data_IF_258473274996
#
_entry.id   IF_258473274996
#
_cell.length_a   1.000
_cell.length_b   1.000
_cell.length_c   1.000
_cell.angle_alpha   90.00
_cell.angle_beta   90.00
_cell.angle_gamma   90.00
#
_symmetry.space_group_name_H-M   'P 1'
#
loop_
_entity.id
_entity.type
_entity.pdbx_description
1 polymer ?
#
# COMPACT_ATOMS: atom_id res chain seq x y z
N UNK A 1 -24.48 -28.55 14.24
CA UNK A 1 -23.64 -28.35 13.37
C UNK A 1 -24.44 -27.52 12.37
N UNK A 2 -24.67 -25.67 12.32
CA UNK A 2 -26.10 -25.31 11.37
C UNK A 2 -25.16 -24.51 10.23
N UNK A 3 -24.11 -23.78 10.52
CA UNK A 3 -23.29 -23.67 9.40
C UNK A 3 -21.97 -24.36 9.23
N UNK A 4 -21.77 -25.27 7.96
CA UNK A 4 -20.19 -25.24 7.54
C UNK A 4 -19.02 -24.61 6.54
N UNK A 5 -19.75 -23.42 6.24
CA UNK A 5 -18.98 -22.51 5.22
C UNK A 5 -18.62 -21.60 6.42
N UNK A 6 -17.28 -21.20 6.07
CA UNK A 6 -16.92 -19.81 6.97
C UNK A 6 -16.96 -18.93 6.39
N UNK A 7 -15.82 -17.93 6.46
CA UNK A 7 -16.20 -16.35 5.37
C UNK A 7 -15.72 -17.25 4.08
N UNK A 8 -17.16 -16.36 3.28
CA UNK A 8 -16.84 -15.88 1.82
C UNK A 8 -16.34 -14.75 1.21
N UNK A 9 -15.93 -15.00 -0.11
CA UNK A 9 -14.88 -13.90 -0.52
C UNK A 9 -15.38 -13.31 -1.93
N UNK A 10 -16.01 -12.38 -2.41
CA UNK A 10 -16.64 -12.35 -3.68
C UNK A 10 -16.26 -11.12 -4.40
N UNK A 11 -15.04 -11.38 -5.45
CA UNK A 11 -14.75 -10.50 -6.64
C UNK A 11 -16.22 -9.93 -7.06
N UNK A 12 -16.28 -8.56 -7.03
CA UNK A 12 -18.10 -8.43 -8.02
C UNK A 12 -17.70 -7.20 -9.47
N UNK A 13 -18.04 -7.72 -10.07
CA UNK A 13 -17.89 -7.15 -11.17
C UNK A 13 -18.28 -5.82 -11.50
N UNK A 14 -17.73 -4.72 -11.71
CA UNK A 14 -17.96 -2.92 -11.11
C UNK A 14 -17.83 -2.83 -13.07
N UNK A 15 -18.49 -1.62 -13.34
CA UNK A 15 -18.70 -0.83 -14.82
C UNK A 15 -17.19 -0.29 -14.32
N UNK A 16 -16.95 0.64 -15.63
CA UNK A 16 -15.43 1.15 -15.88
C UNK A 16 -16.19 2.43 -15.78
N UNK A 17 -15.14 2.73 -14.36
CA UNK A 17 -15.95 4.38 -13.55
C UNK A 17 -15.10 5.24 -14.15
N UNK A 18 -15.59 6.31 -14.49
CA UNK A 18 -14.76 7.77 -14.53
C UNK A 18 -15.00 8.48 -13.58
N UNK A 19 -14.29 10.14 -14.50
CA UNK A 19 -14.23 10.96 -13.47
C UNK A 19 -15.42 11.78 -13.31
N UNK A 20 -16.03 12.15 -12.49
CA UNK A 20 -17.53 12.42 -12.28
C UNK A 20 -17.99 11.66 -11.48
N UNK A 21 -17.66 10.70 -12.01
CA UNK A 21 -18.78 9.14 -11.08
C UNK A 21 -19.54 9.29 -9.74
N UNK A 22 -20.71 9.02 -9.83
CA UNK A 22 -21.13 8.44 -8.03
C UNK A 22 -20.66 7.47 -7.96
N UNK A 23 -19.30 7.46 -7.25
CA UNK A 23 -18.61 5.87 -6.43
C UNK A 23 -19.67 5.41 -5.92
N UNK A 24 -20.27 6.16 -5.02
CA UNK A 24 -21.34 5.60 -3.72
C UNK A 24 -22.51 4.90 -4.14
N UNK A 25 -23.22 5.29 -5.00
CA UNK A 25 -24.39 4.94 -5.64
C UNK A 25 -23.68 3.45 -6.83
N UNK A 26 -22.59 3.86 -7.49
CA UNK A 26 -22.39 2.73 -8.36
C UNK A 26 -21.90 1.40 -7.15
N UNK A 27 -21.34 1.47 -5.96
CA UNK A 27 -20.81 0.56 -5.47
C UNK A 27 -22.00 -0.23 -4.57
N UNK A 28 -23.01 0.68 -4.17
CA UNK A 28 -24.59 0.52 -3.54
C UNK A 28 -25.34 -0.75 -4.45
N UNK A 29 -25.09 -0.21 -6.24
CA UNK A 29 -26.48 -0.67 -7.64
C UNK A 29 -25.38 -1.92 -7.44
N UNK A 30 -23.72 -2.16 -7.52
CA UNK A 30 -23.11 -3.56 -7.81
C UNK A 30 -23.27 -4.58 -7.02
N UNK A 31 -23.35 -3.98 -5.18
CA UNK A 31 -23.74 -5.26 -4.40
C UNK A 31 -25.19 -5.53 -4.85
N UNK A 32 -26.25 -4.42 -4.43
CA UNK A 32 -27.38 -4.91 -4.45
C UNK A 32 -27.77 -6.12 -5.43
N UNK A 33 -27.17 -5.49 -7.24
CA UNK A 33 -27.53 -6.43 -8.17
C UNK A 33 -26.24 -7.93 -7.69
N UNK A 34 -25.28 -7.94 -7.55
CA UNK A 34 -24.39 -9.17 -7.07
C UNK A 34 -25.42 -10.06 -6.08
N UNK A 35 -26.01 -9.61 -5.17
CA UNK A 35 -26.72 -10.11 -4.25
C UNK A 35 -27.94 -10.68 -4.61
N UNK A 36 -28.83 -10.50 -6.02
CA UNK A 36 -29.74 -10.38 -6.63
C UNK A 36 -29.72 -11.70 -7.40
N UNK A 37 -28.39 -11.30 -8.46
CA UNK A 37 -27.98 -12.37 -9.37
C UNK A 37 -27.62 -13.37 -8.96
N UNK A 38 -26.71 -13.58 -7.90
CA UNK A 38 -25.92 -14.84 -7.08
C UNK A 38 -26.59 -15.43 -6.18
N UNK A 39 -27.50 -15.12 -5.42
CA UNK A 39 -28.58 -15.58 -4.65
C UNK A 39 -27.65 -15.48 -3.28
N UNK A 40 -27.32 -14.36 -2.99
CA UNK A 40 -26.59 -14.35 -1.85
C UNK A 40 -27.37 -13.41 -0.90
N UNK A 41 -27.97 -13.64 0.25
CA UNK A 41 -27.94 -12.26 1.47
C UNK A 41 -27.86 -11.37 1.84
N UNK A 42 -27.53 -10.09 2.09
CA UNK A 42 -26.48 -9.77 2.72
C UNK A 42 -26.90 -9.52 4.40
N UNK A 43 -26.16 -9.87 4.82
CA UNK A 43 -26.00 -9.80 6.33
C UNK A 43 -25.86 -8.31 7.27
N UNK A 44 -25.88 -8.94 8.70
CA UNK A 44 -25.26 -7.72 9.39
C UNK A 44 -23.62 -8.10 10.08
N UNK A 45 -22.70 -6.94 9.59
CA UNK A 45 -21.35 -7.29 9.53
C UNK A 45 -20.26 -7.31 8.78
N UNK A 46 -21.42 -7.69 7.14
CA UNK A 46 -20.66 -8.28 6.35
C UNK A 46 -19.97 -6.65 5.80
N UNK A 47 -19.12 -7.43 4.72
CA UNK A 47 -17.98 -5.89 4.42
C UNK A 47 -18.13 -5.89 2.77
N UNK A 48 -18.25 -4.84 2.48
CA UNK A 48 -18.23 -4.29 1.24
C UNK A 48 -16.40 -3.33 1.45
N UNK A 49 -16.06 -3.85 0.10
CA UNK A 49 -14.40 -3.20 0.17
C UNK A 49 -14.48 -2.58 -1.15
N UNK A 50 -14.21 -1.63 -1.64
CA UNK A 50 -13.76 -0.83 -2.75
C UNK A 50 -12.21 -0.94 -2.70
N UNK A 51 -11.47 -0.69 -4.32
CA UNK A 51 -10.03 -0.09 -4.40
C UNK A 51 -9.95 1.60 -4.20
N UNK A 52 -8.96 1.67 -3.64
CA UNK A 52 -8.86 3.23 -3.54
C UNK A 52 -8.46 4.01 -4.76
N UNK A 53 -8.17 3.07 -6.21
CA UNK A 53 -7.94 3.24 -7.34
C UNK A 53 -9.13 3.61 -7.78
N UNK A 54 -10.37 3.51 -7.78
CA UNK A 54 -11.47 3.38 -8.39
C UNK A 54 -12.11 4.70 -7.80
N UNK A 55 -11.71 4.89 -6.42
CA UNK A 55 -12.55 6.26 -5.94
C UNK A 55 -11.38 7.62 -6.65
N UNK A 56 -10.29 7.07 -6.30
CA UNK A 56 -9.07 8.22 -6.89
C UNK A 56 -9.55 8.71 -8.19
N UNK A 57 -10.08 7.88 -9.25
CA UNK A 57 -10.70 8.26 -10.70
C UNK A 57 -11.63 8.69 -10.57
N UNK A 58 -12.72 8.59 -9.91
CA UNK A 58 -13.94 8.88 -10.00
C UNK A 58 -14.04 10.28 -9.36
N UNK A 59 -12.91 10.93 -8.30
CA UNK A 59 -12.85 12.38 -7.68
C UNK A 59 -11.51 12.75 -9.39
N UNK A 60 -11.25 12.60 -9.82
CA UNK A 60 -10.59 13.11 -11.14
C UNK A 60 -9.31 13.28 -10.42
N UNK A 61 -8.91 12.67 -9.70
CA UNK A 61 -7.63 13.28 -8.57
C UNK A 61 -6.07 13.03 -9.49
N UNK A 62 -5.99 13.67 -10.38
CA UNK A 62 -4.59 13.98 -11.21
C UNK A 62 -4.13 14.90 -11.47
N UNK A 63 -2.50 14.86 -11.70
CA UNK A 63 -1.33 15.70 -11.78
C UNK A 63 -0.81 15.38 -13.08
N UNK A 64 -0.10 15.99 -13.75
CA UNK A 64 0.99 16.21 -14.40
C UNK A 64 2.33 16.17 -14.46
N UNK A 65 3.45 15.89 -15.42
CA UNK A 65 4.33 16.07 -14.65
C UNK A 65 4.70 17.58 -14.55
N UNK A 66 4.49 18.70 -15.35
CA UNK A 66 4.53 19.85 -14.98
C UNK A 66 3.94 20.46 -13.75
N UNK A 67 2.85 19.89 -12.99
CA UNK A 67 2.29 20.28 -11.98
C UNK A 67 3.44 19.85 -10.59
N UNK A 68 4.22 18.31 -11.10
CA UNK A 68 5.23 17.99 -10.23
C UNK A 68 6.19 18.86 -9.88
N UNK A 69 6.83 19.36 -11.42
CA UNK A 69 7.90 20.00 -11.26
C UNK A 69 7.61 21.26 -10.97
N UNK A 70 6.50 22.52 -11.17
CA UNK A 70 6.72 23.60 -10.60
C UNK A 70 6.69 23.47 -9.14
N UNK A 71 6.12 22.11 -8.51
CA UNK A 71 5.68 21.75 -7.19
C UNK A 71 7.56 21.74 -6.27
N UNK A 72 8.08 21.03 -7.25
CA UNK A 72 9.27 20.98 -7.23
C UNK A 72 10.60 22.12 -6.99
N UNK A 73 10.53 22.75 -7.94
CA UNK A 73 11.10 24.13 -8.36
C UNK A 73 10.67 25.30 -7.59
N UNK A 74 9.38 25.01 -6.74
CA UNK A 74 9.02 26.33 -5.44
C UNK A 74 9.66 25.68 -4.13
N UNK A 75 9.89 24.40 -4.38
CA UNK A 75 10.48 23.63 -2.85
C UNK A 75 11.90 23.81 -3.01
N UNK A 76 12.80 23.55 -3.97
CA UNK A 76 13.97 23.14 -3.88
C UNK A 76 14.90 24.40 -4.75
N UNK A 77 13.92 24.99 -5.47
CA UNK A 77 14.79 26.39 -6.45
C UNK A 77 15.60 25.57 -7.48
N UNK A 78 17.20 26.38 -7.27
CA UNK A 78 18.75 26.11 -7.70
C UNK A 78 19.38 25.28 -7.09
N UNK A 79 19.06 24.69 -6.42
CA UNK A 79 19.81 23.48 -5.11
C UNK A 79 20.01 22.19 -6.03
N UNK A 80 20.91 21.64 -6.25
CA UNK A 80 21.31 20.08 -6.26
C UNK A 80 20.49 19.19 -5.44
N UNK A 81 19.09 18.66 -5.98
CA UNK A 81 18.78 17.65 -5.12
C UNK A 81 18.96 16.26 -4.94
N UNK A 82 19.51 15.93 -3.51
CA UNK A 82 19.34 14.26 -3.36
C UNK A 82 18.32 13.66 -3.51
N UNK A 83 17.70 13.16 -4.64
CA UNK A 83 16.52 12.01 -4.58
C UNK A 83 17.14 10.75 -4.31
N UNK A 84 16.73 10.24 -3.08
CA UNK A 84 16.87 8.79 -2.06
C UNK A 84 15.63 7.85 -2.06
N UNK A 85 16.18 6.80 -1.91
CA UNK A 85 15.47 5.40 -1.66
C UNK A 85 14.08 5.14 -2.48
N UNK A 86 13.98 5.71 -3.89
CA UNK A 86 12.70 5.27 -4.47
C UNK A 86 12.28 3.80 -4.39
N UNK A 87 11.41 3.64 -4.62
CA UNK A 87 10.78 2.36 -4.83
C UNK A 87 10.62 1.65 -6.30
N UNK A 88 11.59 0.86 -6.59
CA UNK A 88 12.02 0.42 -8.13
C UNK A 88 10.74 0.25 -9.10
N UNK A 89 10.15 1.13 -9.31
CA UNK A 89 8.85 0.98 -10.01
C UNK A 89 8.32 1.33 -11.05
N UNK A 90 8.37 1.31 -12.34
CA UNK A 90 7.49 1.99 -13.60
C UNK A 90 6.41 2.57 -13.33
N UNK A 91 5.49 1.82 -12.82
CA UNK A 91 4.17 2.16 -12.71
C UNK A 91 4.30 3.37 -11.46
N UNK A 92 4.48 3.35 -10.03
CA UNK A 92 4.64 3.98 -9.50
C UNK A 92 5.44 5.80 -9.21
N UNK A 93 6.95 5.38 -9.66
CA UNK A 93 7.87 6.68 -9.59
C UNK A 93 8.32 7.15 -10.85
N UNK A 94 8.30 5.98 -12.29
CA UNK A 94 8.82 6.66 -13.59
C UNK A 94 8.58 8.28 -13.36
N UNK A 95 6.79 8.92 -13.57
CA UNK A 95 6.70 10.09 -14.21
C UNK A 95 6.60 11.17 -12.71
N UNK A 96 6.85 10.20 -11.64
CA UNK A 96 6.96 11.01 -10.42
C UNK A 96 8.20 11.36 -10.57
N UNK A 97 9.20 10.78 -10.97
CA UNK A 97 10.70 11.57 -11.22
C UNK A 97 11.14 11.71 -12.63
N UNK A 98 10.73 11.83 -13.36
CA UNK A 98 10.18 12.84 -14.57
C UNK A 98 9.85 14.10 -13.97
N UNK A 99 8.74 13.97 -13.35
CA UNK A 99 8.23 16.10 -12.84
C UNK A 99 9.29 16.37 -11.58
N UNK A 100 10.15 15.38 -11.23
CA UNK A 100 10.97 15.49 -10.15
C UNK A 100 12.30 16.25 -10.86
N UNK A 101 12.82 15.93 -11.78
CA UNK A 101 13.75 15.94 -12.96
C UNK A 101 13.51 17.76 -13.54
N UNK A 102 12.19 17.28 -14.33
CA UNK A 102 11.81 18.67 -15.29
C UNK A 102 12.03 19.65 -13.86
N UNK A 103 11.41 20.07 -12.64
CA UNK A 103 11.74 20.91 -11.74
C UNK A 103 13.24 21.03 -10.79
N UNK A 104 14.20 20.46 -11.64
CA UNK A 104 15.49 19.87 -10.86
C UNK A 104 16.75 20.65 -11.70
N UNK A 105 17.67 21.33 -10.82
CA UNK A 105 18.52 21.84 -11.86
C UNK A 105 19.85 20.65 -11.84
N UNK A 106 20.46 19.95 -11.08
CA UNK A 106 20.67 18.41 -11.20
C UNK A 106 20.52 17.82 -9.91
N UNK A 107 20.21 16.13 -10.41
CA UNK A 107 20.12 15.65 -9.37
C UNK A 107 21.17 14.07 -8.77
N UNK A 108 21.26 14.25 -7.50
CA UNK A 108 21.81 13.40 -7.33
C UNK A 108 21.22 11.66 -6.58
N UNK A 109 21.14 10.83 -7.55
CA UNK A 109 20.12 9.65 -7.31
C UNK A 109 20.86 8.76 -6.75
N UNK A 110 20.26 8.34 -5.26
CA UNK A 110 20.69 7.19 -4.56
C UNK A 110 19.84 6.67 -4.32
N UNK A 111 20.13 5.24 -4.63
CA UNK A 111 19.16 4.16 -4.96
C UNK A 111 19.65 2.93 -3.51
N UNK A 112 18.53 2.22 -2.95
CA UNK A 112 19.00 0.90 -1.95
C UNK A 112 19.60 0.45 -2.35
N UNK A 113 20.49 -1.00 -1.90
CA UNK A 113 20.89 -2.20 -2.49
C UNK A 113 21.14 -3.20 -1.23
N UNK A 114 20.61 -4.45 -1.46
CA UNK A 114 20.48 -5.40 -2.71
C UNK A 114 18.97 -4.74 -3.47
N UNK A 115 18.30 -4.18 -2.67
CA UNK A 115 16.70 -3.95 -2.86
C UNK A 115 16.13 -2.75 -2.27
N UNK A 116 15.41 -1.87 -2.99
CA UNK A 116 14.32 -1.04 -2.13
C UNK A 116 13.72 -1.67 -0.76
N UNK A 117 12.48 -0.36 -0.38
CA UNK A 117 12.12 -0.30 0.91
C UNK A 117 11.03 -2.07 0.74
N UNK A 118 9.91 -2.07 -0.61
CA UNK A 118 9.40 -2.94 -0.47
C UNK A 118 9.99 -4.20 -1.21
N UNK A 119 11.09 -4.38 -1.77
CA UNK A 119 12.00 -5.82 -1.82
C UNK A 119 12.16 -5.91 -3.15
N UNK A 120 11.90 -4.79 -4.40
CA UNK A 120 12.76 -4.80 -5.79
C UNK A 120 14.42 -5.00 -5.52
N UNK A 121 14.71 -6.00 -6.41
CA UNK A 121 15.86 -5.92 -6.27
C UNK A 121 17.03 -5.50 -7.15
N UNK A 122 17.66 -4.82 -7.03
CA UNK A 122 18.73 -4.33 -7.92
C UNK A 122 19.64 -5.48 -8.03
N UNK A 123 19.66 -6.57 -7.55
CA UNK A 123 20.92 -6.82 -7.27
C UNK A 123 20.91 -8.53 -6.03
N UNK A 124 21.07 -9.92 -5.85
CA UNK A 124 20.73 -10.62 -5.37
C UNK A 124 21.90 -10.34 -4.03
N UNK A 125 20.93 -10.90 -2.89
CA UNK A 125 21.95 -10.66 -2.04
C UNK A 125 23.20 -12.15 -1.85
N UNK A 126 22.93 -13.31 -2.44
CA UNK A 126 24.17 -14.15 -2.82
C UNK A 126 25.00 -12.97 -3.63
N UNK A 127 24.98 -12.36 -4.60
CA UNK A 127 25.94 -12.13 -4.91
C UNK A 127 26.86 -10.69 -4.66
N UNK A 128 25.75 -9.81 -3.32
CA UNK A 128 26.39 -9.23 -2.69
C UNK A 128 27.76 -10.03 -1.60
N UNK A 129 27.53 -11.30 -1.02
CA UNK A 129 28.15 -12.02 -1.06
C UNK A 129 29.67 -12.84 -1.50
N UNK A 130 29.36 -12.99 -2.50
CA UNK A 130 30.19 -13.66 -3.77
C UNK A 130 31.30 -12.56 -3.92
N UNK A 131 30.78 -11.06 -4.12
CA UNK A 131 31.65 -10.23 -4.24
C UNK A 131 32.47 -9.39 -3.01
N UNK A 132 32.13 -9.66 -1.72
CA UNK A 132 32.25 -9.25 -0.78
C UNK A 132 31.94 -7.43 -0.44
N UNK A 133 30.57 -7.16 -0.52
CA UNK A 133 30.11 -5.91 -0.92
C UNK A 133 29.42 -5.97 0.39
N UNK A 134 29.75 -4.88 1.44
CA UNK A 134 28.71 -4.95 2.43
C UNK A 134 27.65 -3.65 2.04
N UNK A 135 26.59 -3.93 2.31
CA UNK A 135 25.23 -3.55 2.13
C UNK A 135 24.87 -2.17 2.79
N UNK A 136 25.47 -2.46 4.13
CA UNK A 136 25.35 -1.79 5.30
C UNK A 136 25.96 -0.62 5.59
N UNK A 137 27.24 -0.98 4.94
CA UNK A 137 28.94 0.11 5.61
C UNK A 137 29.21 0.28 4.45
N UNK A 138 29.01 -0.11 2.97
CA UNK A 138 29.36 0.49 1.46
C UNK A 138 28.50 1.48 0.95
N UNK A 139 30.07 2.48 0.36
CA UNK A 139 28.91 3.31 -0.58
C UNK A 139 29.52 2.89 -2.01
N UNK A 140 28.58 2.58 -2.99
CA UNK A 140 29.47 2.64 -4.11
C UNK A 140 28.72 3.97 -4.95
N UNK A 141 29.97 4.02 -6.43
CA UNK A 141 29.72 5.02 -7.22
C UNK A 141 28.97 4.15 -8.09
N UNK A 142 27.65 4.66 -9.29
CA UNK A 142 28.02 3.99 -10.48
C UNK A 142 28.85 3.22 -11.48
N UNK A 143 29.93 3.62 -11.48
CA UNK A 143 30.74 2.94 -11.72
C UNK A 143 31.47 1.90 -11.05
N UNK A 144 31.65 1.67 -9.56
CA UNK A 144 31.66 0.57 -8.88
C UNK A 144 30.64 -0.73 -8.75
N UNK A 145 29.58 0.13 -8.50
CA UNK A 145 28.45 -1.42 -8.84
C UNK A 145 28.78 -1.65 -10.42
N UNK A 146 28.79 -0.95 -11.32
CA UNK A 146 28.86 -1.93 -12.67
C UNK A 146 30.29 -2.64 -12.87
N UNK A 147 31.38 -2.33 -11.80
CA UNK A 147 32.42 -3.49 -12.02
C UNK A 147 32.37 -4.46 -11.13
N UNK A 148 31.33 -4.16 -9.92
CA UNK A 148 31.25 -5.39 -9.03
C UNK A 148 29.64 -6.53 -10.21
N UNK A 149 29.02 -5.75 -10.41
CA UNK A 149 27.95 -6.67 -10.70
C UNK A 149 27.10 -6.36 -12.13
N UNK A 150 27.78 -5.98 -12.87
CA UNK A 150 27.47 -5.69 -14.42
C UNK A 150 26.24 -4.73 -14.82
N UNK A 151 25.35 -5.16 -15.55
CA UNK A 151 24.34 -4.21 -16.01
C UNK A 151 23.21 -5.86 -15.56
N UNK A 152 22.54 -5.87 -14.49
CA UNK A 152 21.66 -6.45 -13.78
C UNK A 152 19.93 -6.03 -14.14
N UNK A 153 19.17 -6.82 -14.94
CA UNK A 153 18.00 -7.12 -15.46
C UNK A 153 16.84 -7.58 -14.83
N UNK A 154 15.76 -6.54 -14.07
CA UNK A 154 15.17 -7.41 -13.27
C UNK A 154 14.18 -8.39 -13.80
N UNK A 155 14.42 -9.25 -12.99
CA UNK A 155 13.45 -10.97 -13.10
C UNK A 155 12.30 -10.41 -13.80
N UNK A 156 11.36 -9.72 -13.36
CA UNK A 156 10.08 -9.65 -13.46
C UNK A 156 9.74 -8.80 -15.13
N UNK A 157 10.67 -8.01 -15.42
CA UNK A 157 10.23 -6.22 -16.01
C UNK A 157 11.65 -6.85 -16.84
N UNK A 158 12.62 -7.63 -17.56
CA UNK A 158 13.57 -7.36 -18.16
C UNK A 158 14.36 -5.79 -17.77
N UNK A 159 14.21 -4.93 -17.66
CA UNK A 159 14.91 -3.41 -17.13
C UNK A 159 15.92 -3.65 -16.08
N UNK A 160 16.81 -2.77 -16.84
CA UNK A 160 18.07 -2.49 -16.07
C UNK A 160 17.48 -0.64 -15.06
N UNK A 161 17.10 -1.22 -13.95
CA UNK A 161 16.11 0.12 -13.13
C UNK A 161 17.47 1.67 -13.08
N UNK A 162 18.77 1.14 -12.79
CA UNK A 162 19.34 2.28 -13.07
C UNK A 162 19.95 2.98 -14.35
N UNK A 163 20.25 2.10 -15.06
CA UNK A 163 19.94 3.25 -16.63
C UNK A 163 18.27 3.31 -16.91
N UNK A 164 17.52 2.74 -16.21
CA UNK A 164 16.08 3.46 -16.94
C UNK A 164 15.54 4.91 -16.06
N UNK A 165 15.85 4.79 -14.81
CA UNK A 165 15.85 6.00 -14.04
C UNK A 165 16.86 7.55 -14.68
N UNK A 166 18.14 7.21 -14.80
CA UNK A 166 18.87 8.13 -14.98
C UNK A 166 18.68 8.20 -16.87
N UNK A 167 17.87 7.47 -17.46
CA UNK A 167 17.52 7.75 -19.30
C UNK A 167 16.37 8.84 -18.75
N UNK A 168 15.43 8.75 -17.85
CA UNK A 168 14.29 9.13 -17.27
C UNK A 168 14.81 10.99 -16.81
N UNK A 169 16.10 11.01 -16.60
CA UNK A 169 16.22 12.49 -15.82
C UNK A 169 17.00 12.74 -16.95
N UNK A 170 17.81 12.03 -17.41
CA UNK A 170 18.86 12.85 -18.86
C UNK A 170 17.73 13.67 -19.84
N UNK A 171 16.73 12.75 -20.20
CA UNK A 171 15.68 13.28 -21.09
C UNK A 171 15.15 14.62 -20.83
N UNK A 172 15.49 15.54 -20.02
CA UNK A 172 15.09 16.86 -19.19
C UNK A 172 16.78 17.55 -19.75
N UNK A 173 17.51 16.89 -19.68
CA UNK A 173 18.74 17.83 -20.14
C UNK A 173 19.34 18.41 -18.56
N UNK A 174 19.10 16.98 -17.63
CA UNK A 174 19.68 17.48 -16.08
C UNK A 174 20.64 16.32 -16.11
N UNK A 175 21.42 16.96 -15.34
CA UNK A 175 23.02 16.39 -14.93
C UNK A 175 22.11 15.26 -13.82
N UNK A 176 22.86 13.57 -13.75
CA UNK A 176 22.49 12.52 -13.27
C UNK A 176 23.43 12.16 -12.45
N UNK A 177 24.07 12.27 -11.16
CA UNK A 177 24.99 11.71 -10.59
C UNK A 177 24.38 10.21 -9.78
N UNK A 178 24.78 9.06 -10.14
CA UNK A 178 24.37 8.09 -9.64
C UNK A 178 24.96 7.09 -8.38
N UNK A 179 24.58 7.13 -7.07
CA UNK A 179 25.08 6.54 -6.58
C UNK A 179 24.60 4.95 -5.14
N UNK A 180 24.92 4.76 -4.57
CA UNK A 180 24.36 3.46 -3.95
C UNK A 180 24.54 3.58 -2.30
N UNK A 181 23.64 3.26 -1.07
CA UNK A 181 23.73 3.42 0.03
C UNK A 181 22.55 2.97 1.07
N UNK A 182 22.97 2.10 1.13
CA UNK A 182 21.30 2.51 3.00
C UNK A 182 21.48 3.16 3.75
N UNK A 183 22.11 4.07 4.15
CA UNK A 183 22.11 5.28 4.81
C UNK A 183 22.17 6.94 4.16
N UNK A 184 21.09 6.99 4.92
CA UNK A 184 20.17 8.23 4.21
C UNK A 184 21.36 9.57 4.43
N UNK A 185 22.32 9.59 5.26
CA UNK A 185 23.23 10.86 5.63
C UNK A 185 24.13 10.46 4.87
N UNK A 186 24.59 9.67 3.77
CA UNK A 186 25.56 9.62 2.54
C UNK A 186 24.80 10.45 1.29
N UNK A 187 23.13 10.88 1.74
CA UNK A 187 23.49 12.25 0.58
C UNK A 187 23.63 13.68 0.46
N UNK A 188 23.85 13.23 1.91
CA UNK A 188 24.22 14.76 2.65
C UNK A 188 26.21 15.54 1.99
N UNK A 189 26.92 14.59 2.32
CA UNK A 189 28.30 14.63 1.02
C UNK A 189 27.60 15.49 -0.06
N UNK A 190 27.18 14.96 -0.36
CA UNK A 190 26.61 16.23 -2.11
C UNK A 190 25.68 17.30 -1.91
N UNK A 191 24.38 16.97 -0.88
CA UNK A 191 23.55 18.03 -1.12
C UNK A 191 22.86 17.86 -0.12
N UNK A 192 22.45 19.39 0.66
CA UNK A 192 21.74 19.47 1.95
C UNK A 192 20.26 19.28 1.51
N UNK A 193 19.58 19.43 0.41
CA UNK A 193 18.69 19.65 -0.25
C UNK A 193 18.12 18.67 -0.92
N UNK A 194 17.63 17.75 -0.03
CA UNK A 194 17.10 16.26 -0.21
C UNK A 194 15.65 16.61 -0.30
N UNK A 195 14.83 14.90 -0.99
CA UNK A 195 14.15 14.34 -1.22
C UNK A 195 13.63 13.19 -1.11
N UNK A 196 13.48 12.75 -0.25
CA UNK A 196 13.40 11.05 0.25
C UNK A 196 12.04 10.32 -0.28
N UNK A 197 11.99 9.57 -0.84
CA UNK A 197 11.31 8.59 -2.08
C UNK A 197 10.43 7.29 -1.12
N UNK A 198 11.00 7.14 -0.22
CA UNK A 198 10.49 5.45 1.04
C UNK A 198 9.28 6.15 1.44
N UNK A 199 8.53 5.26 1.50
CA UNK A 199 7.08 4.87 1.75
C UNK A 199 7.07 5.02 3.34
N UNK A 200 7.34 3.85 3.43
CA UNK A 200 6.82 3.22 4.95
C UNK A 200 7.57 4.05 6.28
N UNK A 201 9.02 3.96 5.93
CA UNK A 201 10.14 4.60 6.44
C UNK A 201 10.25 6.33 6.57
N UNK A 202 9.74 7.20 5.56
CA UNK A 202 9.92 8.19 5.16
C UNK A 202 9.70 9.12 6.28
N UNK A 203 9.27 9.16 7.49
CA UNK A 203 9.84 10.23 8.95
C UNK A 203 10.53 9.67 9.38
N UNK A 204 11.40 8.70 9.50
CA UNK A 204 12.69 8.01 10.15
C UNK A 204 13.49 8.44 9.62
N UNK A 205 13.34 8.38 7.53
CA UNK A 205 14.52 8.97 6.60
C UNK A 205 14.65 10.87 6.74
N UNK A 206 13.60 11.55 7.05
CA UNK A 206 13.57 12.73 7.29
C UNK A 206 14.32 13.14 8.52
N UNK A 207 13.69 12.47 9.67
CA UNK A 207 14.29 13.03 10.78
C UNK A 207 15.78 12.77 10.66
N UNK A 208 16.30 11.71 10.43
CA UNK A 208 17.67 11.54 10.00
C UNK A 208 18.76 12.54 9.39
N UNK A 209 17.85 13.02 8.14
CA UNK A 209 18.22 14.01 7.70
C UNK A 209 18.46 15.07 8.18
N UNK A 210 17.23 15.46 8.57
CA UNK A 210 17.34 16.89 9.53
C UNK A 210 18.57 17.01 10.64
N UNK A 211 18.21 16.05 11.43
CA UNK A 211 19.50 15.49 12.75
C UNK A 211 20.74 15.53 12.21
N UNK A 212 21.32 15.60 10.91
CA UNK A 212 22.56 15.72 10.45
C UNK A 212 23.04 16.45 9.56
N UNK A 213 22.21 17.64 9.26
CA UNK A 213 22.28 19.22 8.64
C UNK A 213 21.43 19.14 7.48
N UNK A 214 20.64 18.62 6.91
CA UNK A 214 20.05 18.77 5.69
C UNK A 214 18.93 20.14 6.40
N UNK A 215 19.19 20.74 4.91
CA UNK A 215 18.21 21.92 5.15
C UNK A 215 16.50 22.13 4.29
N UNK A 216 16.92 22.00 3.52
CA UNK A 216 15.39 21.50 2.12
C UNK A 216 15.46 19.70 2.86
N UNK A 217 14.28 19.47 3.21
CA UNK A 217 14.28 17.84 3.47
C UNK A 217 13.17 17.79 3.22
N UNK A 218 12.36 17.21 1.82
CA UNK A 218 11.24 17.29 1.81
C UNK A 218 11.25 15.44 1.47
N UNK A 219 9.78 14.79 1.50
CA UNK A 219 9.28 13.71 0.62
C UNK A 219 8.40 13.44 -0.07
N UNK A 220 8.33 12.44 -0.56
CA UNK A 220 7.12 12.54 -1.43
C UNK A 220 5.41 12.93 -1.26
N UNK A 221 5.36 12.54 0.19
CA UNK A 221 4.03 13.06 0.72
C UNK A 221 4.07 14.53 0.85
N UNK A 222 4.90 15.40 0.71
CA UNK A 222 5.07 17.23 0.78
C UNK A 222 4.92 17.46 -0.60
N UNK A 223 5.16 16.81 -1.99
CA UNK A 223 5.32 17.21 -3.49
C UNK A 223 3.67 16.83 -3.64
N UNK A 224 2.62 17.70 -4.13
CA UNK A 224 1.36 17.80 -4.79
C UNK A 224 0.55 17.78 -3.20
N UNK A 225 1.00 17.66 -2.15
CA UNK A 225 0.28 18.47 -0.98
C UNK A 225 -1.02 19.50 -0.90
N UNK A 226 -0.77 20.56 -2.19
CA UNK A 226 -1.75 21.12 -2.16
C UNK A 226 -1.66 21.02 -3.80
N UNK A 227 -2.88 21.58 -4.00
CA UNK A 227 -3.11 22.02 -5.84
C UNK A 227 -2.24 22.95 -6.23
N UNK A 228 -2.04 22.71 -7.24
CA UNK A 228 -0.93 23.65 -7.99
C UNK A 228 -1.31 23.74 -9.73
N UNK A 229 -1.76 24.81 -10.04
CA UNK A 229 -2.41 25.44 -11.25
C UNK A 229 -3.79 24.32 -11.45
N UNK A 230 -4.56 24.28 -10.38
CA UNK A 230 -5.77 23.46 -10.27
C UNK A 230 -5.63 21.45 -10.77
N UNK A 231 -4.34 21.33 -10.19
CA UNK A 231 -4.04 19.96 -10.14
C UNK A 231 -5.01 19.31 -9.13
N UNK A 232 -5.11 17.64 -9.36
CA UNK A 232 -5.07 17.20 -8.50
C UNK A 232 -4.45 16.81 -6.99
N UNK A 233 -3.95 16.60 -5.89
CA UNK A 233 -3.04 16.47 -4.77
C UNK A 233 -3.93 15.53 -3.81
N UNK A 234 -3.05 15.26 -2.72
CA UNK A 234 -3.59 14.91 -1.75
C UNK A 234 -3.14 15.70 -0.37
N UNK A 235 -3.53 15.91 0.54
CA UNK A 235 -2.89 16.42 1.71
C UNK A 235 -1.80 15.89 2.64
N UNK A 236 -2.13 14.44 2.56
CA UNK A 236 -1.33 13.92 3.73
C UNK A 236 -0.51 12.74 3.30
N UNK A 237 -0.63 12.51 1.34
CA UNK A 237 0.07 11.57 1.43
C UNK A 237 0.94 12.03 -0.20
N UNK A 238 0.49 13.32 -0.50
CA UNK A 238 0.97 13.94 -1.90
C UNK A 238 1.25 12.65 -2.84
N UNK A 239 2.61 12.65 -3.31
CA UNK A 239 2.94 11.19 -4.54
C UNK A 239 3.09 9.71 -3.78
N UNK A 240 3.01 9.90 -2.74
CA UNK A 240 2.88 8.31 -2.76
C UNK A 240 1.53 7.96 -2.92
N UNK A 241 1.44 6.59 -3.37
CA UNK A 241 0.81 6.11 -3.58
C UNK A 241 0.00 5.96 -5.48
N UNK A 242 0.73 6.94 -5.77
CA UNK A 242 0.33 7.33 -7.33
C UNK A 242 0.74 6.48 -8.31
N UNK A 243 -0.23 6.50 -9.06
CA UNK A 243 0.27 5.61 -9.87
C UNK A 243 0.40 6.27 -11.58
N UNK A 244 0.65 5.84 -12.14
CA UNK A 244 1.30 6.19 -13.71
C UNK A 244 -1.03 6.49 -14.38
N UNK A 245 -0.57 7.36 -14.58
CA UNK A 245 -2.55 7.41 -15.69
C UNK A 245 -2.25 7.88 -17.14
N UNK A 246 -1.45 8.22 -17.78
CA UNK A 246 -0.92 8.54 -19.20
C UNK A 246 0.97 8.76 -19.51
N UNK A 247 1.08 8.66 -19.96
CA UNK A 247 2.48 9.07 -20.06
C UNK A 247 3.11 10.48 -19.71
N UNK A 248 1.92 11.39 -19.59
CA UNK A 248 2.56 12.76 -18.94
C UNK A 248 1.97 12.69 -17.74
N UNK A 249 1.33 12.18 -17.27
CA UNK A 249 0.30 12.27 -16.18
C UNK A 249 0.55 10.81 -15.40
N UNK A 250 0.08 11.37 -14.09
CA UNK A 250 -0.21 10.63 -12.36
C UNK A 250 -1.56 10.92 -11.88
N UNK A 251 -1.89 9.28 -11.30
CA UNK A 251 -3.50 9.50 -10.88
C UNK A 251 -3.01 9.47 -9.10
N UNK A 252 -3.54 10.48 -8.45
CA UNK A 252 -3.05 10.86 -6.92
C UNK A 252 -3.68 9.57 -6.29
N UNK A 253 -3.40 9.33 -4.54
CA UNK A 253 -3.86 8.05 -3.96
C UNK A 253 -5.06 9.34 -3.58
N UNK A 254 -6.50 8.60 -3.44
CA UNK A 254 -7.62 9.24 -3.07
C UNK A 254 -7.52 10.39 -1.48
N UNK A 255 -8.73 10.74 -1.40
CA UNK A 255 -8.46 11.81 -0.23
C UNK A 255 -9.89 12.04 -0.14
N UNK A 256 -10.29 12.61 1.22
CA UNK A 256 -11.90 12.83 1.67
C UNK A 256 -12.49 11.27 1.60
N UNK A 257 -11.42 10.35 2.29
CA UNK A 257 -12.23 9.06 1.82
C UNK A 257 -13.27 8.52 2.79
N UNK A 258 -13.42 9.29 3.97
CA UNK A 258 -14.46 8.77 4.89
C UNK A 258 -15.86 9.01 4.69
N UNK A 259 -16.30 10.10 4.19
CA UNK A 259 -17.67 10.59 3.73
C UNK A 259 -18.66 9.27 3.20
N UNK A 260 -17.23 8.82 1.51
CA UNK A 260 -17.73 7.47 0.85
C UNK A 260 -18.14 6.60 1.27
N UNK A 261 -17.40 6.14 2.56
CA UNK A 261 -17.54 4.64 3.15
C UNK A 261 -18.83 5.22 4.09
N UNK A 262 -18.89 5.87 4.67
CA UNK A 262 -19.95 6.62 5.75
C UNK A 262 -21.06 5.92 5.21
N UNK A 263 -21.67 6.91 3.58
CA UNK A 263 -22.47 6.92 2.19
C UNK A 263 -22.94 6.00 2.25
N UNK A 264 -22.20 4.79 1.71
CA UNK A 264 -22.41 3.58 1.49
C UNK A 264 -22.95 2.69 2.26
N UNK A 265 -22.13 2.58 3.48
CA UNK A 265 -23.09 1.92 4.35
C UNK A 265 -24.28 2.65 4.91
N UNK A 266 -24.30 4.07 5.10
CA UNK A 266 -25.84 4.46 4.79
C UNK A 266 -27.24 3.86 4.27
N UNK A 267 -26.91 3.95 2.98
CA UNK A 267 -28.12 3.79 1.53
C UNK A 267 -28.07 2.08 1.58
N UNK A 268 -26.70 1.37 1.71
CA UNK A 268 -26.80 0.04 2.23
C UNK A 268 -27.69 -0.10 3.21
N UNK A 269 -27.91 -0.16 4.37
CA UNK A 269 -28.38 -0.08 5.27
C UNK A 269 -29.79 0.24 5.53
N UNK A 270 -30.18 1.42 4.52
CA UNK A 270 -31.49 2.04 4.34
C UNK A 270 -32.17 1.09 3.44
N UNK A 271 -31.50 0.73 2.53
CA UNK A 271 -31.57 -0.27 1.22
C UNK A 271 -32.12 -1.99 1.80
N UNK A 272 -31.51 -2.36 2.47
CA UNK A 272 -30.84 -3.70 3.35
C UNK A 272 -31.53 -3.60 4.84
N UNK A 273 -31.91 -3.03 4.92
CA UNK A 273 -32.02 -3.43 6.86
C UNK A 273 -30.41 -3.75 7.95
N UNK A 274 -29.24 -3.89 6.86
CA UNK A 274 -28.51 -4.19 7.56
C UNK A 274 -27.53 -3.39 7.52
N UNK A 275 -27.05 -3.54 8.80
CA UNK A 275 -25.50 -2.91 8.98
C UNK A 275 -23.99 -3.52 8.39
N UNK A 276 -23.60 -3.13 7.34
CA UNK A 276 -22.59 -3.24 6.87
C UNK A 276 -21.52 -2.78 7.32
N UNK A 277 -20.39 -3.44 7.15
CA UNK A 277 -19.06 -2.38 7.11
C UNK A 277 -18.42 -1.90 5.47
N UNK A 278 -17.84 -1.47 5.48
CA UNK A 278 -17.70 -0.51 4.28
C UNK A 278 -15.53 0.01 4.23
N UNK A 279 -15.37 -0.06 3.61
CA UNK A 279 -13.80 0.36 3.05
C UNK A 279 -13.13 0.46 2.32
N UNK A 280 -12.44 1.33 2.09
CA UNK A 280 -11.29 1.62 0.66
C UNK A 280 -10.32 1.22 1.21
N UNK A 281 -9.81 0.26 0.24
CA UNK A 281 -8.83 -0.39 0.14
C UNK A 281 -7.47 -0.10 -0.88
N UNK A 282 -5.98 -0.18 -0.53
CA UNK A 282 -4.76 -0.20 -1.69
C UNK A 282 -4.40 -1.48 -1.64
N UNK A 283 -2.88 -1.65 -1.60
CA UNK A 283 -2.58 -2.63 -1.85
C UNK A 283 -2.07 -3.53 -0.53
N UNK A 284 -2.38 -5.05 -0.77
CA UNK A 284 -2.21 -5.63 0.20
C UNK A 284 -1.38 -6.24 0.97
N UNK A 285 -0.85 -6.43 2.10
CA UNK A 285 1.01 -6.46 2.49
C UNK A 285 0.76 -7.89 2.29
N UNK A 286 0.73 -8.82 1.18
CA UNK A 286 1.72 -9.69 0.66
C UNK A 286 3.20 -9.75 0.42
N UNK A 287 3.90 -10.99 0.83
CA UNK A 287 5.03 -10.68 -0.43
C UNK A 287 5.49 -12.01 -1.05
N UNK A 288 5.46 -12.05 -2.22
CA UNK A 288 5.76 -12.80 -3.06
C UNK A 288 6.96 -13.50 -2.57
N UNK A 289 6.75 -15.03 -2.57
CA UNK A 289 8.16 -15.54 -2.13
C UNK A 289 9.08 -15.79 -3.37
N UNK A 290 9.11 -15.26 -4.64
CA UNK A 290 10.06 -15.58 -5.65
C UNK A 290 10.96 -14.37 -6.00
N UNK A 291 10.23 -13.14 -5.99
CA UNK A 291 10.60 -12.49 -6.38
C UNK A 291 10.88 -11.18 -5.17
N UNK A 292 11.02 -11.81 -4.24
CA UNK A 292 10.52 -11.29 -2.22
C UNK A 292 9.90 -10.04 -2.47
N UNK A 293 9.15 -9.68 -3.32
CA UNK A 293 8.66 -8.07 -2.97
C UNK A 293 7.26 -8.29 -2.61
N UNK A 294 7.26 -6.60 -1.37
CA UNK A 294 5.83 -7.00 -0.80
C UNK A 294 5.15 -6.03 -1.52
N UNK A 295 3.69 -6.51 -1.94
CA UNK A 295 2.65 -5.50 -2.53
C UNK A 295 1.77 -4.64 -1.58
N UNK A 296 3.10 -3.97 -1.07
CA UNK A 296 2.89 -2.57 -0.28
C UNK A 296 3.19 -0.86 -1.04
N UNK A 297 2.91 -0.61 -1.90
CA UNK A 297 3.16 0.24 -2.27
C UNK A 297 2.58 1.49 -2.26
N UNK A 298 1.43 1.73 -1.86
CA UNK A 298 0.53 2.37 -0.63
C UNK A 298 1.13 2.62 0.15
N UNK A 299 0.77 3.77 0.48
CA UNK A 299 1.20 4.33 2.22
C UNK A 299 0.56 3.89 3.08
N UNK A 300 -0.49 3.32 2.87
CA UNK A 300 -1.59 3.07 3.89
C UNK A 300 -2.19 1.64 3.16
N UNK A 301 -2.61 0.45 3.85
CA UNK A 301 -3.92 -0.21 2.93
C UNK A 301 -5.02 0.29 2.98
N UNK A 302 -5.71 0.91 4.11
CA UNK A 302 -7.14 1.74 3.70
C UNK A 302 -7.10 3.18 4.18
N UNK A 303 -7.53 4.00 3.33
CA UNK A 303 -7.42 5.29 3.84
C UNK A 303 -8.65 5.75 4.52
N UNK A 304 -9.94 4.74 4.58
CA UNK A 304 -10.67 5.28 4.82
C UNK A 304 -11.51 3.47 5.68
N UNK A 305 -12.40 3.34 6.15
CA UNK A 305 -13.45 2.56 6.48
C UNK A 305 -14.08 2.68 7.77
N UNK A 306 -15.36 2.27 8.09
CA UNK A 306 -16.75 2.28 8.92
C UNK A 306 -15.81 1.53 10.33
N UNK A 307 -16.82 2.20 11.35
CA UNK A 307 -16.04 2.13 12.54
C UNK A 307 -16.08 0.78 12.97
N UNK A 308 -16.80 -0.55 12.31
CA UNK A 308 -16.97 -1.75 12.92
C UNK A 308 -15.75 -2.56 12.47
N UNK A 309 -14.76 -1.63 11.69
CA UNK A 309 -13.57 -2.66 11.18
C UNK A 309 -11.96 -1.96 11.84
N UNK A 310 -12.63 -0.90 13.12
CA UNK A 310 -11.66 -0.52 14.41
C UNK A 310 -11.39 -1.79 15.15
N UNK A 311 -10.19 -1.53 15.24
CA UNK A 311 -9.37 -2.86 16.48
C UNK A 311 -8.48 -3.63 15.72
N UNK A 312 -8.73 -4.92 16.30
CA UNK A 312 -8.21 -6.34 15.96
C UNK A 312 -8.63 -7.79 15.83
N UNK A 313 -8.65 -8.51 15.42
CA UNK A 313 -9.18 -9.81 15.71
C UNK A 313 -9.13 -10.20 17.34
N UNK A 314 -10.11 -10.88 17.93
CA UNK A 314 -10.07 -11.45 18.92
C UNK A 314 -10.57 -12.25 18.75
N UNK A 315 -9.84 -13.50 18.57
CA UNK A 315 -10.22 -15.28 18.55
C UNK A 315 -9.27 -15.70 19.32
N UNK A 316 -10.39 -17.12 19.95
CA UNK A 316 -9.37 -18.08 20.66
C UNK A 316 -9.03 -19.39 20.14
N UNK A 317 -8.11 -19.78 20.27
CA UNK A 317 -7.19 -21.35 19.68
C UNK A 317 -8.30 -21.92 20.03
N UNK A 318 -9.35 -22.77 19.26
CA UNK A 318 -10.30 -23.98 19.18
C UNK A 318 -9.44 -24.99 19.67
N UNK A 319 -8.09 -25.11 18.78
CA UNK A 319 -6.76 -26.35 19.08
C UNK A 319 -6.01 -26.49 20.87
N UNK A 320 -5.98 -25.29 20.91
CA UNK A 320 -5.32 -25.41 21.95
C UNK A 320 -6.75 -25.43 23.04
N UNK A 321 -7.79 -24.78 23.42
CA UNK A 321 -8.83 -25.61 24.07
C UNK A 321 -9.22 -26.78 24.41
N UNK A 322 -9.09 -27.41 23.10
CA UNK A 322 -9.55 -29.09 22.76
C UNK A 322 -7.91 -29.77 23.26
N UNK A 323 -7.05 -28.86 23.31
CA UNK A 323 -5.93 -29.79 23.82
C UNK A 323 -5.68 -29.73 25.28
N UNK A 324 -5.85 -28.83 25.92
CA UNK A 324 -5.33 -28.10 27.19
C UNK A 324 -6.40 -28.22 27.77
N UNK A 325 -7.42 -27.40 28.00
CA UNK A 325 -8.43 -26.76 28.76
C UNK A 325 -9.52 -27.78 28.75
N UNK A 326 -9.88 -28.44 27.65
CA UNK A 326 -11.16 -29.47 27.47
C UNK A 326 -10.54 -30.69 27.13
N UNK A 327 -8.81 -31.30 27.52
CA UNK A 327 -8.55 -32.56 26.89
C UNK A 327 -9.47 -33.83 27.23
N UNK A 328 -10.25 -33.75 28.07
CA UNK A 328 -10.70 -34.73 28.69
C UNK A 328 -12.23 -34.87 28.04
N UNK A 329 -12.14 -34.22 27.10
CA UNK A 329 -13.62 -34.09 26.57
C UNK A 329 -13.60 -34.64 25.14
N UNK A 330 -14.75 -35.04 24.43
CA UNK A 330 -14.88 -35.72 22.90
C UNK A 330 -16.02 -35.68 22.71
N UNK A 331 -16.36 -35.52 21.58
CA UNK A 331 -17.66 -35.33 20.77
C UNK A 331 -18.53 -34.47 20.63
N UNK A 332 -19.94 -34.32 21.29
CA UNK A 332 -20.69 -33.59 21.20
C UNK A 332 -20.00 -32.24 22.69
N UNK A 333 -19.84 -32.84 23.83
CA UNK A 333 -19.06 -32.95 25.19
C UNK A 333 -18.00 -31.45 24.83
N UNK A 334 -16.98 -32.32 24.31
CA UNK A 334 -16.23 -31.02 23.57
C UNK A 334 -16.61 -30.07 23.01
N UNK A 335 -17.33 -30.24 21.98
CA UNK A 335 -17.97 -29.01 21.21
C UNK A 335 -19.12 -27.99 22.30
N UNK A 336 -19.68 -28.72 22.95
CA UNK A 336 -20.54 -27.62 23.90
C UNK A 336 -19.48 -26.78 24.76
N UNK A 337 -18.68 -27.58 25.41
CA UNK A 337 -17.93 -26.81 26.77
C UNK A 337 -16.79 -26.08 25.83
N UNK A 338 -16.47 -25.71 24.50
CA UNK A 338 -15.82 -24.79 23.83
C UNK A 338 -17.05 -24.04 23.33
N UNK A 339 -18.30 -24.25 22.80
CA UNK A 339 -18.65 -23.23 22.34
C UNK A 339 -19.37 -22.31 23.43
N UNK A 340 -19.67 -22.59 25.01
CA UNK A 340 -19.61 -22.59 26.02
C UNK A 340 -18.68 -21.04 26.23
N UNK A 341 -17.51 -21.85 26.27
CA UNK A 341 -16.01 -20.82 26.60
C UNK A 341 -15.94 -19.78 25.70
N UNK A 342 -16.15 -19.82 24.13
CA UNK A 342 -16.27 -18.66 22.94
C UNK A 342 -17.42 -17.32 23.53
N UNK A 343 -18.67 -18.05 24.18
CA UNK A 343 -19.52 -17.14 24.51
C UNK A 343 -19.65 -16.10 25.51
N UNK A 344 -18.55 -16.86 26.32
CA UNK A 344 -18.14 -16.13 27.66
C UNK A 344 -16.96 -15.65 27.80
N UNK A 345 -15.88 -15.49 26.91
CA UNK A 345 -14.70 -15.57 26.70
C UNK A 345 -14.79 -13.69 26.94
N UNK A 346 -13.60 -13.05 27.08
CA UNK A 346 -13.29 -11.83 27.34
C UNK A 346 -13.36 -10.65 25.99
N UNK A 347 -13.46 -9.55 26.44
CA UNK A 347 -13.87 -8.79 25.19
C UNK A 347 -12.40 -8.14 24.86
N UNK A 348 -11.25 -8.33 25.43
CA UNK A 348 -9.86 -8.26 25.27
C UNK A 348 -8.60 -9.58 25.73
N UNK A 349 -8.38 -10.09 24.76
CA UNK A 349 -7.74 -11.54 25.12
C UNK A 349 -5.87 -11.23 24.76
N UNK A 350 -5.72 -9.93 24.92
CA UNK A 350 -4.09 -9.64 25.03
C UNK A 350 -3.59 -10.38 26.22
N UNK A 351 -2.41 -10.91 25.71
CA UNK A 351 -1.50 -11.71 26.69
C UNK A 351 -2.50 -12.69 27.64
N UNK A 352 -3.52 -13.63 27.31
CA UNK A 352 -4.41 -14.69 27.43
C UNK A 352 -3.52 -15.77 26.74
N UNK A 353 -3.30 -16.99 27.91
CA UNK A 353 -2.71 -18.00 27.53
C UNK A 353 -3.29 -18.81 26.04
N UNK A 354 -4.53 -18.66 25.78
CA UNK A 354 -5.32 -18.84 24.96
C UNK A 354 -5.47 -17.94 23.68
N UNK A 355 -4.83 -17.48 23.76
CA UNK A 355 -4.55 -16.34 22.46
C UNK A 355 -3.31 -16.01 22.65
N UNK A 356 -1.96 -16.70 22.83
CA UNK A 356 -0.45 -16.88 22.66
C UNK A 356 -0.85 -17.22 20.90
N UNK A 357 -0.16 -16.64 20.08
CA UNK A 357 0.42 -16.79 19.06
C UNK A 357 -0.45 -16.08 17.43
N UNK A 358 -1.40 -15.40 18.27
CA UNK A 358 -1.99 -14.24 16.79
C UNK A 358 -1.01 -12.72 16.86
N UNK A 359 -0.54 -12.73 16.11
CA UNK A 359 0.26 -11.64 15.95
C UNK A 359 -0.72 -10.37 15.99
N UNK A 360 -0.82 -9.46 17.18
CA UNK A 360 -2.04 -8.04 16.79
C UNK A 360 -2.05 -7.65 15.36
N UNK A 361 -2.62 -7.93 14.32
CA UNK A 361 -3.12 -7.06 12.99
C UNK A 361 -4.00 -6.33 13.42
N UNK A 362 -4.36 -5.19 12.42
CA UNK A 362 -5.20 -4.12 12.54
C UNK A 362 -5.80 -5.27 11.98
N UNK A 363 -7.59 -5.08 11.59
CA UNK A 363 -8.42 -5.74 11.02
C UNK A 363 -8.60 -5.18 9.69
N UNK A 364 -8.50 -3.43 9.31
CA UNK A 364 -8.41 -3.18 7.94
C UNK A 364 -7.15 -3.95 7.16
N UNK A 365 -6.09 -4.19 7.65
CA UNK A 365 -4.65 -4.29 7.14
C UNK A 365 -5.03 -5.54 6.52
N UNK A 366 -5.67 -6.71 7.48
CA UNK A 366 -6.38 -8.14 7.05
C UNK A 366 -7.53 -8.41 6.25
N UNK A 367 -8.40 -7.55 6.34
CA UNK A 367 -9.40 -7.38 4.90
C UNK A 367 -8.65 -6.53 4.08
N UNK A 368 -8.32 -5.74 4.00
CA UNK A 368 -7.51 -5.12 2.56
C UNK A 368 -6.95 -6.17 2.08
N UNK A 369 -5.92 -6.42 2.75
CA UNK A 369 -4.67 -7.63 1.82
C UNK A 369 -5.98 -8.92 1.02
N UNK A 370 -6.93 -8.75 1.84
CA UNK A 370 -7.65 -10.44 1.73
C UNK A 370 -8.61 -9.70 0.16
N UNK A 371 -8.72 -8.62 0.33
CA UNK A 371 -9.67 -7.77 -1.23
C UNK A 371 -8.55 -7.86 -1.88
N UNK A 372 -7.42 -7.29 -1.61
CA UNK A 372 -6.37 -7.30 -2.93
C UNK A 372 -5.97 -8.49 -3.34
N UNK A 373 -5.63 -9.67 -2.69
CA UNK A 373 -5.91 -10.89 -3.34
C UNK A 373 -6.75 -11.21 -4.72
N UNK A 374 -7.92 -10.43 -3.55
CA UNK A 374 -9.48 -11.55 -4.42
C UNK A 374 -9.20 -10.13 -5.92
N UNK A 375 -9.53 -9.10 -5.79
CA UNK A 375 -9.19 -8.36 -7.18
C UNK A 375 -8.36 -8.49 -8.06
N UNK A 376 -6.88 -8.73 -7.05
CA UNK A 376 -5.66 -8.72 -8.06
C UNK A 376 -5.28 -7.73 -8.48
N UNK A 377 -3.95 -7.68 -9.01
CA UNK A 377 -3.21 -6.70 -9.34
C UNK A 377 -3.50 -6.37 -11.29
N UNK A 378 -4.57 -6.95 -11.55
CA UNK A 378 -4.72 -6.85 -12.98
C UNK A 378 -6.03 -6.17 -13.39
N UNK A 379 -6.61 -5.68 -14.10
CA UNK A 379 -7.68 -5.26 -14.72
C UNK A 379 -9.18 -6.21 -14.86
N UNK A 380 -9.19 -6.73 -14.18
CA UNK A 380 -10.59 -8.25 -14.16
C UNK A 380 -11.17 -7.95 -14.20
N UNK A 381 -11.78 -6.23 -13.69
CA UNK A 381 -13.01 -5.81 -13.95
C UNK A 381 -14.07 -5.63 -12.84
N UNK A 382 -13.20 -6.04 -11.58
CA UNK A 382 -13.82 -6.89 -10.38
C UNK A 382 -13.20 -5.37 -9.20
N UNK A 383 -13.90 -3.77 -9.32
CA UNK A 383 -13.15 -3.19 -8.31
C UNK A 383 -13.83 -2.98 -6.87
N UNK A 384 -14.57 -3.78 -6.76
CA UNK A 384 -15.45 -4.25 -5.39
C UNK A 384 -15.68 -5.51 -5.19
N UNK A 385 -15.34 -5.80 -3.48
CA UNK A 385 -15.03 -6.85 -2.81
C UNK A 385 -16.04 -7.15 -2.02
N UNK A 386 -16.74 -8.31 -1.77
CA UNK A 386 -17.89 -8.57 -0.83
C UNK A 386 -17.54 -9.22 0.18
N UNK A 387 -17.47 -9.46 1.47
CA UNK A 387 -16.82 -10.44 2.60
C UNK A 387 -17.96 -10.33 3.35
N UNK A 388 -18.54 -12.14 3.42
CA UNK A 388 -19.41 -12.55 4.47
C UNK A 388 -19.31 -13.26 5.20
N UNK A 389 -19.57 -12.92 6.69
CA UNK A 389 -18.77 -13.48 7.83
C UNK A 389 -17.87 -13.70 7.82
N UNK A 390 -17.02 -13.00 7.77
CA UNK A 390 -16.22 -12.45 8.38
C UNK A 390 -15.51 -12.44 10.18
N UNK A 391 -16.75 -12.33 10.65
CA UNK A 391 -16.43 -11.81 11.92
C UNK A 391 -17.47 -12.95 12.51
N UNK A 392 -17.98 -13.98 11.94
CA UNK A 392 -18.88 -14.95 12.85
C UNK A 392 -17.52 -16.32 13.47
N UNK A 393 -18.03 -16.89 14.41
CA UNK A 393 -17.20 -17.50 15.03
C UNK A 393 -18.07 -18.75 15.37
N UNK A 394 -17.36 -20.02 15.89
CA UNK A 394 -17.41 -21.45 15.43
C UNK A 394 -18.92 -21.67 16.33
N UNK A 395 -19.31 -20.82 16.89
CA UNK A 395 -20.78 -20.54 17.53
C UNK A 395 -22.28 -20.42 16.74
N UNK A 396 -21.74 -19.64 15.60
CA UNK A 396 -22.87 -19.20 14.76
C UNK A 396 -22.72 -19.71 13.65
#
# INVERSE_FOLDING_TARGET
MERVVGTVVRGLRGPIINQGDNIEQIVVDSVLQASKQEGFSIQEQDIVALTESIVARAQGNYATIDHIAKDVESKFGDDTIGVIFPILSRNRFANCLRGIAKGAKKIVLMLSYPADEVGNHLVSIDLLDEKGVNPWTDVLTEKQFRDYFGYIKHTFTGVDYIEYYKSLIEEYGIECEVIFSNNAKTILDYTKSVLTCDIHTRFRTKKILNDNGGEKVYSLDNILSNSIDGSGYNEEYGLLGANKSTEEGVKLFPRDCQPIVDNIQMILKEKTGKNVEVMIYGDGAFKDPIGKIWELADPVVSPAYTSGLNGRPNEVKLKYLADNNFAGLKGEELQKAISEYIKNKDADLVGAMEAQGTTPRKLTDLIGSLADLTSGSGDKGTPFVFIQGYFDNYTK
#
